data_IF_499581250174
#
_entry.id   IF_499581250174
#
_cell.length_a   1.000
_cell.length_b   1.000
_cell.length_c   1.000
_cell.angle_alpha   90.00
_cell.angle_beta   90.00
_cell.angle_gamma   90.00
#
_symmetry.space_group_name_H-M   'P 1'
#
loop_
_entity.id
_entity.type
_entity.pdbx_description
1 polymer ?
#
# COMPACT_ATOMS: atom_id res chain seq x y z
N UNK A 1 6.07 -19.34 3.29
CA UNK A 1 6.48 -18.46 3.05
C UNK A 1 7.51 -19.68 2.65
N UNK A 2 7.80 -20.07 1.09
CA UNK A 2 9.48 -20.56 0.48
C UNK A 2 10.30 -19.70 -0.03
N UNK A 3 11.37 -20.25 0.00
CA UNK A 3 12.15 -19.53 -0.64
C UNK A 3 12.90 -20.70 -1.12
N UNK A 4 13.40 -20.13 -2.72
CA UNK A 4 13.60 -20.35 -3.88
C UNK A 4 15.17 -19.78 -4.17
N UNK A 5 16.15 -20.99 -4.73
CA UNK A 5 17.25 -19.85 -5.67
C UNK A 5 17.43 -20.33 -6.90
N UNK A 6 17.44 -19.88 -8.02
CA UNK A 6 18.21 -20.29 -9.42
C UNK A 6 19.10 -21.05 -9.07
N UNK A 7 19.45 -21.99 -10.15
CA UNK A 7 21.13 -23.07 -10.23
C UNK A 7 21.61 -21.82 -10.52
N UNK A 8 23.04 -22.14 -9.83
CA UNK A 8 24.43 -21.96 -9.72
C UNK A 8 24.58 -21.46 -11.11
N UNK A 9 24.15 -22.33 -11.69
CA UNK A 9 24.33 -22.25 -13.48
C UNK A 9 23.98 -20.47 -13.94
N UNK A 10 22.93 -20.33 -13.45
CA UNK A 10 22.34 -19.28 -14.16
C UNK A 10 23.12 -17.83 -13.61
N UNK A 11 23.82 -17.13 -14.32
CA UNK A 11 24.72 -16.01 -14.08
C UNK A 11 23.30 -14.83 -13.13
N UNK A 12 22.73 -14.40 -13.06
CA UNK A 12 21.58 -13.27 -12.08
C UNK A 12 21.55 -14.22 -10.73
N UNK A 13 21.56 -15.31 -10.31
CA UNK A 13 21.71 -16.10 -9.19
C UNK A 13 20.48 -15.30 -8.07
N UNK A 14 19.08 -15.37 -8.63
CA UNK A 14 18.38 -15.04 -8.32
C UNK A 14 17.54 -15.94 -7.43
N UNK A 15 16.63 -15.24 -6.30
CA UNK A 15 16.21 -15.85 -4.98
C UNK A 15 14.50 -15.29 -5.09
N UNK A 16 13.93 -16.06 -5.19
CA UNK A 16 12.30 -15.89 -5.15
C UNK A 16 11.74 -15.81 -4.14
N UNK A 17 11.10 -15.07 -3.49
CA UNK A 17 9.77 -15.39 -2.63
C UNK A 17 8.53 -16.04 -3.23
N UNK A 18 7.94 -17.24 -2.35
CA UNK A 18 7.08 -17.84 -2.96
C UNK A 18 5.93 -18.01 -1.85
N UNK A 19 4.48 -17.93 -2.08
CA UNK A 19 3.55 -18.43 -1.05
C UNK A 19 2.45 -19.69 -1.54
N UNK A 20 2.58 -20.51 -0.89
CA UNK A 20 1.05 -21.43 -1.21
C UNK A 20 -0.15 -20.77 -0.78
N UNK A 21 -0.63 -21.09 -1.51
CA UNK A 21 -1.98 -20.07 -1.69
C UNK A 21 -3.29 -21.63 -2.09
N UNK A 22 -2.86 -22.69 -2.18
CA UNK A 22 -3.56 -23.70 -1.89
C UNK A 22 -4.18 -24.33 -3.62
N UNK A 23 -2.74 -23.57 -4.38
CA UNK A 23 -3.18 -23.93 -6.05
C UNK A 23 -2.09 -24.72 -6.55
N UNK A 24 -2.42 -25.28 -7.60
CA UNK A 24 -0.98 -26.26 -8.53
C UNK A 24 -0.10 -25.32 -8.71
N UNK A 25 0.17 -23.76 -8.50
CA UNK A 25 1.23 -23.43 -8.65
C UNK A 25 1.67 -22.67 -7.36
N UNK A 26 2.29 -22.06 -6.76
CA UNK A 26 2.80 -20.88 -6.14
C UNK A 26 2.30 -20.21 -6.18
N UNK A 27 2.47 -18.46 -5.75
CA UNK A 27 2.29 -17.08 -6.05
C UNK A 27 3.16 -16.92 -5.76
N UNK A 28 4.03 -16.31 -6.61
CA UNK A 28 4.95 -15.24 -6.29
C UNK A 28 4.85 -13.82 -5.87
N UNK A 29 5.33 -13.72 -4.97
CA UNK A 29 5.82 -12.61 -4.02
C UNK A 29 6.90 -11.61 -4.45
N UNK A 30 6.19 -10.16 -5.11
CA UNK A 30 7.27 -9.42 -5.24
C UNK A 30 6.75 -8.12 -4.39
N UNK A 31 7.83 -7.01 -4.73
CA UNK A 31 7.98 -5.30 -3.95
C UNK A 31 8.37 -4.97 -4.74
N UNK A 32 7.82 -3.55 -4.75
CA UNK A 32 7.62 -2.33 -5.26
C UNK A 32 8.24 -1.40 -3.74
N UNK A 33 9.73 -0.78 -4.10
CA UNK A 33 9.84 0.40 -3.29
C UNK A 33 9.00 1.79 -3.09
N UNK A 34 8.90 2.68 -1.93
CA UNK A 34 8.50 3.82 -2.27
C UNK A 34 9.01 4.20 -3.25
N UNK A 35 8.60 5.62 -3.74
CA UNK A 35 8.81 6.74 -4.81
C UNK A 35 10.06 7.28 -4.23
N UNK A 36 11.19 7.25 -4.99
CA UNK A 36 12.52 8.20 -4.93
C UNK A 36 12.43 9.63 -5.69
N UNK A 37 12.77 10.40 -4.94
CA UNK A 37 12.83 11.77 -5.67
C UNK A 37 13.51 11.46 -6.64
N UNK A 38 13.25 12.19 -7.58
CA UNK A 38 14.02 12.24 -9.21
C UNK A 38 14.25 11.54 -9.54
N UNK A 39 13.74 9.95 -9.18
CA UNK A 39 13.92 8.39 -9.98
C UNK A 39 12.66 8.02 -10.43
N UNK A 40 12.99 7.27 -11.82
CA UNK A 40 11.66 7.00 -12.25
C UNK A 40 10.62 5.67 -11.86
N UNK A 41 9.39 5.70 -11.67
CA UNK A 41 8.92 4.14 -11.47
C UNK A 41 9.56 3.00 -11.52
N UNK A 42 9.26 2.65 -10.62
CA UNK A 42 10.50 1.11 -10.80
C UNK A 42 9.22 -0.08 -11.33
N UNK A 43 9.88 -1.08 -11.40
CA UNK A 43 9.10 -2.14 -11.84
C UNK A 43 9.63 -3.16 -10.64
N UNK A 44 8.36 -4.28 -10.30
CA UNK A 44 8.00 -5.28 -9.22
C UNK A 44 9.47 -5.57 -9.44
N UNK A 45 10.38 -5.82 -8.20
CA UNK A 45 11.29 -6.63 -7.57
C UNK A 45 11.29 -7.64 -7.05
N UNK A 46 12.06 -8.75 -6.60
CA UNK A 46 11.87 -9.87 -5.87
C UNK A 46 12.05 -9.57 -4.40
N UNK A 47 10.95 -10.11 -3.90
CA UNK A 47 10.76 -9.43 -2.48
C UNK A 47 11.98 -9.95 -1.39
N UNK A 48 13.14 -10.67 -1.76
CA UNK A 48 14.36 -10.79 -1.17
C UNK A 48 14.76 -9.82 -0.15
N UNK A 49 15.19 -8.67 -0.46
CA UNK A 49 15.60 -7.80 0.20
C UNK A 49 15.20 -7.17 1.70
N UNK A 50 15.79 -6.79 2.65
CA UNK A 50 14.97 -6.73 3.87
C UNK A 50 14.12 -5.69 4.07
N UNK A 51 13.89 -4.68 3.38
CA UNK A 51 12.63 -4.28 3.19
C UNK A 51 11.54 -4.74 2.67
N UNK A 52 11.52 -4.99 1.68
CA UNK A 52 10.70 -6.34 1.40
C UNK A 52 10.33 -7.48 1.99
N UNK A 53 11.22 -7.99 2.71
CA UNK A 53 10.47 -9.17 3.81
C UNK A 53 10.26 -8.24 4.89
N UNK A 54 10.14 -7.14 5.48
CA UNK A 54 9.87 -6.19 6.47
C UNK A 54 8.29 -6.17 6.21
N UNK A 55 7.65 -5.45 4.96
CA UNK A 55 7.01 -5.38 4.22
C UNK A 55 5.39 -6.76 4.67
N UNK A 56 6.51 -7.49 3.77
CA UNK A 56 5.68 -9.20 3.79
C UNK A 56 5.61 -9.38 5.15
N UNK A 57 6.17 -9.17 6.30
CA UNK A 57 6.37 -10.04 7.51
C UNK A 57 4.83 -9.05 7.83
N UNK A 58 4.48 -8.11 7.86
CA UNK A 58 3.48 -7.20 8.58
C UNK A 58 2.05 -7.22 7.38
N UNK A 59 1.89 -8.32 7.04
CA UNK A 59 0.94 -8.64 6.06
C UNK A 59 0.30 -10.43 5.56
N UNK A 60 1.86 -10.86 5.91
CA UNK A 60 1.94 -12.47 5.54
C UNK A 60 0.71 -13.18 5.60
N UNK A 61 0.03 -12.80 7.52
CA UNK A 61 -1.29 -14.24 7.39
C UNK A 61 -1.92 -13.74 6.48
N UNK A 62 -2.98 -12.43 6.02
CA UNK A 62 -3.39 -12.23 5.32
C UNK A 62 -3.59 -12.75 3.86
N UNK A 63 -2.57 -13.35 3.58
CA UNK A 63 -2.86 -14.07 2.22
C UNK A 63 -3.16 -15.53 1.98
N UNK A 64 -3.62 -15.71 3.37
CA UNK A 64 -5.28 -16.67 3.35
C UNK A 64 -6.08 -16.44 2.53
N UNK A 65 -6.55 -14.53 1.96
CA UNK A 65 -7.51 -14.29 1.89
C UNK A 65 -7.51 -14.48 0.01
N UNK A 66 -6.73 -14.91 -0.48
CA UNK A 66 -6.03 -15.08 -1.48
C UNK A 66 -6.16 -16.73 -2.24
N UNK A 67 -5.98 -17.37 -1.53
CA UNK A 67 -6.65 -18.54 -1.33
C UNK A 67 -7.45 -19.24 -2.63
N UNK A 68 -7.35 -20.40 -3.32
CA UNK A 68 -8.46 -20.17 -4.26
C UNK A 68 -8.55 -19.92 -5.38
N UNK A 69 -8.17 -18.71 -5.73
CA UNK A 69 -8.37 -17.63 -6.61
C UNK A 69 -7.83 -17.69 -7.84
N UNK A 70 -6.50 -18.46 -7.91
CA UNK A 70 -5.68 -18.39 -9.05
C UNK A 70 -4.88 -17.63 -9.22
N UNK A 71 -4.24 -16.82 -8.44
CA UNK A 71 -3.54 -15.96 -8.02
C UNK A 71 -1.93 -16.56 -8.66
N UNK A 72 -1.38 -15.78 -9.27
CA UNK A 72 -0.25 -15.73 -10.44
C UNK A 72 1.10 -15.10 -9.41
N UNK A 73 0.71 -14.20 -9.02
CA UNK A 73 1.78 -12.74 -8.61
C UNK A 73 1.02 -12.12 -7.85
N UNK A 74 1.72 -11.50 -6.27
CA UNK A 74 1.37 -10.81 -5.94
C UNK A 74 2.26 -9.65 -5.66
N UNK A 75 2.22 -8.64 -5.67
CA UNK A 75 2.87 -7.44 -5.06
C UNK A 75 2.84 -5.93 -4.09
N UNK A 76 3.81 -5.95 -3.20
CA UNK A 76 3.36 -5.12 -2.11
C UNK A 76 3.84 -3.91 -2.57
N UNK A 77 3.80 -2.92 -3.48
CA UNK A 77 4.03 -1.39 -3.73
C UNK A 77 3.76 -0.49 -2.74
N UNK A 78 4.61 -0.18 -2.01
CA UNK A 78 4.69 0.22 -1.02
C UNK A 78 4.84 2.33 -2.15
N UNK A 79 3.79 2.68 -1.81
CA UNK A 79 3.36 3.89 -2.67
C UNK A 79 3.51 5.31 -1.50
N UNK A 80 4.06 5.65 -0.65
CA UNK A 80 4.32 6.52 0.30
C UNK A 80 4.86 6.23 1.63
N UNK A 81 5.24 7.16 2.06
CA UNK A 81 5.61 7.24 3.30
C UNK A 81 5.46 8.35 4.25
N UNK A 82 4.42 8.47 5.01
CA UNK A 82 4.13 9.46 6.11
C UNK A 82 4.45 9.76 7.31
N UNK A 83 5.14 10.53 8.22
CA UNK A 83 5.28 11.19 9.10
C UNK A 83 4.16 11.66 9.75
N UNK A 84 4.13 11.20 10.90
CA UNK A 84 2.75 10.94 11.76
C UNK A 84 2.78 12.03 12.88
N UNK A 85 1.84 12.43 13.25
CA UNK A 85 1.86 13.94 13.84
C UNK A 85 2.15 13.34 15.15
N UNK A 86 2.65 14.89 15.89
CA UNK A 86 3.10 14.34 17.72
C UNK A 86 4.95 13.68 17.45
N UNK A 87 5.50 13.56 16.09
CA UNK A 87 6.65 13.45 16.30
C UNK A 87 6.19 11.74 16.62
N UNK A 88 4.94 10.84 16.71
CA UNK A 88 4.66 8.85 16.14
C UNK A 88 5.42 8.39 15.51
N UNK A 89 6.46 8.50 14.57
CA UNK A 89 7.47 8.16 13.54
C UNK A 89 7.19 8.08 12.34
N UNK A 90 7.24 7.31 11.57
CA UNK A 90 7.31 7.48 9.95
C UNK A 90 6.40 6.14 9.78
N UNK A 91 5.17 6.00 8.82
CA UNK A 91 3.87 5.12 8.21
C UNK A 91 4.65 4.62 7.32
N UNK A 92 3.95 3.73 6.36
CA UNK A 92 4.18 3.11 5.40
C UNK A 92 2.59 2.82 4.54
N UNK A 93 2.30 3.17 3.27
CA UNK A 93 1.53 3.12 2.69
C UNK A 93 1.49 1.92 1.37
N UNK A 94 0.86 1.21 1.93
CA UNK A 94 1.11 -0.17 0.60
C UNK A 94 -0.34 -0.35 -0.25
N UNK A 95 0.26 -0.61 -0.90
CA UNK A 95 -0.99 -0.92 -2.15
C UNK A 95 -0.77 -2.89 -2.44
N UNK A 96 -1.27 -3.21 -2.00
CA UNK A 96 -0.90 -4.82 -2.21
C UNK A 96 -1.55 -5.15 -3.51
N UNK A 97 -0.86 -5.95 -4.72
CA UNK A 97 -2.16 -5.99 -5.55
C UNK A 97 -1.63 -7.75 -6.14
N UNK A 98 -2.61 -8.62 -6.08
CA UNK A 98 -2.55 -10.00 -6.54
C UNK A 98 -3.27 -9.98 -8.02
N UNK A 99 -2.54 -10.40 -9.03
CA UNK A 99 -3.35 -10.81 -10.18
C UNK A 99 -3.29 -12.35 -10.89
N UNK A 100 -4.08 -12.43 -11.05
CA UNK A 100 -4.60 -14.22 -11.19
C UNK A 100 -3.99 -14.35 -12.78
N UNK A 101 -4.34 -15.90 -12.94
CA UNK A 101 -4.21 -15.84 -14.63
C UNK A 101 -5.14 -15.85 -15.20
N UNK A 102 -6.83 -15.37 -14.69
CA UNK A 102 -7.82 -15.28 -15.37
C UNK A 102 -7.54 -13.62 -15.93
N UNK A 103 -6.01 -13.04 -15.75
CA UNK A 103 -5.75 -11.70 -16.04
C UNK A 103 -6.90 -10.63 -15.43
N UNK A 104 -7.99 -11.11 -14.38
CA UNK A 104 -8.22 -9.78 -13.28
C UNK A 104 -7.21 -9.61 -12.27
N UNK A 105 -6.92 -8.57 -11.59
CA UNK A 105 -6.40 -8.18 -10.37
C UNK A 105 -7.60 -7.57 -9.57
N UNK A 106 -6.84 -7.61 -7.97
CA UNK A 106 -7.70 -7.71 -6.76
C UNK A 106 -6.36 -6.22 -6.20
N UNK A 107 -7.11 -5.48 -5.38
CA UNK A 107 -5.73 -4.75 -4.89
C UNK A 107 -6.30 -4.90 -3.33
N UNK A 108 -5.46 -4.77 -2.54
CA UNK A 108 -5.93 -3.66 -0.86
C UNK A 108 -4.79 -3.29 -0.30
N UNK A 109 -5.07 -1.71 0.17
CA UNK A 109 -4.50 -0.32 0.53
C UNK A 109 -4.53 -0.84 2.26
N UNK A 110 -3.19 -0.92 2.49
CA UNK A 110 -2.97 -1.06 3.76
C UNK A 110 -2.05 0.10 4.50
N UNK A 111 -2.09 0.38 5.58
CA UNK A 111 -1.55 1.24 6.98
C UNK A 111 -0.77 0.51 7.24
N UNK A 112 0.84 0.53 7.57
CA UNK A 112 1.44 0.41 8.18
C UNK A 112 1.72 1.30 9.27
N UNK A 113 1.56 1.02 10.10
CA UNK A 113 2.03 2.24 11.65
C UNK A 113 3.47 2.66 11.58
N UNK A 114 4.18 3.25 11.94
CA UNK A 114 5.67 2.98 12.88
C UNK A 114 6.02 1.62 13.30
N UNK A 115 7.14 1.09 12.93
CA UNK A 115 7.37 -0.24 13.75
C UNK A 115 7.59 0.05 15.02
N UNK A 116 6.68 -0.14 15.75
CA UNK A 116 7.58 -0.44 17.29
C UNK A 116 7.98 -1.68 17.39
N UNK A 117 7.31 -3.05 16.75
CA UNK A 117 7.93 -4.18 16.50
C UNK A 117 8.02 -4.44 14.93
N UNK A 118 8.72 -5.41 14.39
CA UNK A 118 9.34 -5.79 13.03
C UNK A 118 7.71 -6.31 12.81
N UNK A 119 7.57 -6.88 13.66
CA UNK A 119 5.50 -7.86 12.67
C UNK A 119 4.11 -7.45 13.47
N UNK A 120 4.46 -5.97 13.59
CA UNK A 120 2.92 -5.43 13.70
C UNK A 120 2.35 -5.20 12.52
N UNK A 121 1.28 -5.63 12.54
CA UNK A 121 0.12 -6.11 11.23
C UNK A 121 -0.25 -4.82 10.91
N UNK A 122 -0.18 -4.55 9.46
CA UNK A 122 -1.01 -3.50 8.55
C UNK A 122 -2.28 -3.60 9.00
N UNK A 123 -3.03 -2.25 8.91
CA UNK A 123 -4.31 -2.19 9.11
C UNK A 123 -4.50 -1.80 7.23
N UNK A 124 -5.66 -2.91 7.02
CA UNK A 124 -6.23 -2.72 5.70
C UNK A 124 -7.05 -1.62 6.08
N UNK A 125 -6.97 -0.68 5.27
CA UNK A 125 -7.84 0.47 4.72
C UNK A 125 -9.21 0.93 3.60
N UNK A 126 -8.85 0.21 2.60
CA UNK A 126 -9.69 0.10 1.28
C UNK A 126 -8.89 -1.46 0.54
N UNK A 127 -10.46 -1.60 -0.31
CA UNK A 127 -10.14 -3.24 -1.36
C UNK A 127 -10.83 -3.15 -2.29
N UNK A 128 -10.38 -3.31 -3.42
CA UNK A 128 -10.83 -3.27 -4.79
C UNK A 128 -10.87 -4.77 -5.76
N UNK A 129 -11.69 -5.14 -6.57
CA UNK A 129 -11.68 -6.11 -7.28
C UNK A 129 -11.89 -5.64 -8.67
N UNK A 130 -11.53 -6.76 -9.54
CA UNK A 130 -11.64 -6.33 -11.24
C UNK A 130 -10.89 -5.20 -11.38
N UNK A 131 -9.85 -4.85 -10.90
CA UNK A 131 -9.43 -3.06 -10.87
C UNK A 131 -8.64 -3.43 -11.88
N UNK A 132 -7.43 -2.10 -12.41
CA UNK A 132 -6.28 -1.76 -12.56
C UNK A 132 -4.97 -1.11 -11.61
N UNK A 133 -6.01 -0.67 -10.70
CA UNK A 133 -5.42 -0.37 -9.76
C UNK A 133 -3.72 -0.71 -9.05
N UNK A 134 -2.60 0.09 -9.01
CA UNK A 134 -1.70 -0.41 -8.78
C UNK A 134 -0.86 -1.37 -9.24
N UNK A 135 -1.02 -1.43 -10.46
CA UNK A 135 -0.83 -1.79 -11.90
C UNK A 135 0.40 -0.50 -12.67
N UNK A 136 0.56 -0.72 -14.07
CA UNK A 136 1.37 -0.09 -14.86
C UNK A 136 0.14 0.31 -15.56
N UNK A 137 -1.17 0.58 -15.76
CA UNK A 137 -2.14 0.55 -15.78
C UNK A 137 -3.13 1.59 -14.55
N UNK A 138 -2.64 1.41 -13.55
CA UNK A 138 -3.88 1.97 -12.89
C UNK A 138 -2.54 2.50 -11.66
N UNK A 139 -1.42 3.60 -12.17
CA UNK A 139 -0.75 4.28 -11.05
C UNK A 139 -0.72 5.08 -10.12
N UNK A 140 -1.89 5.41 -10.00
CA UNK A 140 -2.27 6.53 -9.43
C UNK A 140 -3.42 6.65 -8.35
N UNK A 141 -3.04 6.64 -7.21
CA UNK A 141 -4.26 6.08 -5.55
C UNK A 141 -4.47 7.26 -4.85
N UNK A 142 -5.44 7.52 -4.13
CA UNK A 142 -5.40 7.99 -2.82
C UNK A 142 -5.88 6.97 -1.57
N UNK A 143 -5.35 7.24 -0.18
CA UNK A 143 -6.44 6.23 0.79
C UNK A 143 -6.35 7.22 1.72
N UNK A 144 -7.13 6.80 2.67
CA UNK A 144 -7.08 7.33 4.00
C UNK A 144 -7.64 6.38 5.01
N UNK A 145 -6.95 6.98 6.38
CA UNK A 145 -7.53 6.14 7.72
C UNK A 145 -7.94 7.16 8.68
N UNK A 146 -8.74 6.82 9.52
CA UNK A 146 -8.23 6.81 10.91
C UNK A 146 -7.27 6.80 11.83
N UNK A 147 -6.75 7.43 12.52
CA UNK A 147 -5.57 6.83 13.40
C UNK A 147 -5.90 7.83 14.81
N UNK A 148 -5.30 7.26 15.48
CA UNK A 148 -5.18 7.84 16.99
C UNK A 148 -3.50 7.91 17.28
N UNK A 149 -2.77 9.09 17.59
CA UNK A 149 -1.48 9.59 18.69
C UNK A 149 -1.27 8.59 19.98
N UNK A 150 -0.26 8.33 20.49
CA UNK A 150 0.32 7.99 21.64
C UNK A 150 -0.18 8.76 22.44
N UNK A 151 -0.65 9.95 22.27
CA UNK A 151 -1.25 11.03 23.41
C UNK A 151 -2.97 10.87 23.01
N UNK A 152 -3.69 10.28 22.68
CA UNK A 152 -4.94 10.20 22.52
C UNK A 152 -5.49 10.99 21.24
N UNK A 153 -5.11 11.58 20.63
CA UNK A 153 -5.23 13.01 19.60
C UNK A 153 -5.73 12.05 18.34
N UNK A 154 -7.16 11.82 17.85
CA UNK A 154 -7.61 11.42 16.79
C UNK A 154 -7.23 12.21 15.26
N UNK A 155 -6.67 11.65 14.45
CA UNK A 155 -6.44 12.29 12.90
C UNK A 155 -7.24 11.34 12.20
N UNK A 156 -7.84 11.88 10.85
CA UNK A 156 -7.30 11.42 9.18
C UNK A 156 -6.45 11.76 8.80
N UNK A 157 -5.49 10.25 8.72
CA UNK A 157 -4.14 10.79 7.65
C UNK A 157 -5.04 10.28 6.21
N UNK A 158 -4.04 10.69 5.39
CA UNK A 158 -4.24 10.67 3.67
C UNK A 158 -3.13 10.79 3.14
N UNK A 159 -2.84 9.42 2.34
CA UNK A 159 -1.63 9.79 1.56
C UNK A 159 -2.27 9.69 -0.03
N UNK A 160 -1.56 9.72 -0.92
CA UNK A 160 -1.22 9.93 -1.93
C UNK A 160 -0.22 9.19 -2.59
N UNK A 161 -0.37 8.41 -4.05
CA UNK A 161 0.76 8.04 -4.65
C UNK A 161 1.63 9.20 -5.08
N UNK A 162 2.51 9.26 -5.86
CA UNK A 162 4.16 10.02 -6.15
C UNK A 162 3.07 11.05 -6.81
N UNK A 163 2.54 11.19 -7.85
CA UNK A 163 1.97 11.97 -8.91
C UNK A 163 0.68 13.18 -8.21
N UNK A 164 0.66 12.59 -7.44
CA UNK A 164 -0.61 13.45 -5.97
C UNK A 164 0.26 15.11 -5.61
N UNK A 165 -0.10 16.00 -6.20
CA UNK A 165 0.30 16.96 -6.38
C UNK A 165 -0.71 18.09 -5.11
N UNK A 166 -2.01 17.42 -4.97
CA UNK A 166 -2.64 18.00 -3.96
C UNK A 166 -3.65 17.09 -3.61
N UNK A 167 -4.09 17.36 -2.07
CA UNK A 167 -5.33 16.77 -1.48
C UNK A 167 -5.98 17.40 -0.85
N UNK A 168 -7.82 17.56 -0.63
CA UNK A 168 -8.54 17.88 -0.25
C UNK A 168 -9.50 16.82 0.79
N UNK A 169 -9.96 17.34 1.51
CA UNK A 169 -10.88 16.32 2.56
C UNK A 169 -12.08 17.80 2.67
N UNK A 170 -13.11 17.09 3.17
CA UNK A 170 -14.77 17.98 3.28
C UNK A 170 -15.41 16.84 4.05
N UNK A 171 -16.12 17.45 4.11
CA UNK A 171 -17.66 16.69 4.94
C UNK A 171 -17.36 17.29 6.67
N UNK A 172 -17.19 15.91 7.41
CA UNK A 172 -16.80 16.64 8.97
C UNK A 172 -15.55 17.41 9.75
N UNK A 173 -15.13 16.88 8.42
CA UNK A 173 -13.89 18.34 8.52
C UNK A 173 -13.23 18.66 7.29
N UNK A 174 -12.38 19.57 7.23
CA UNK A 174 -12.22 20.70 6.41
C UNK A 174 -10.61 20.71 6.33
N UNK A 175 -9.94 20.51 5.19
CA UNK A 175 -8.32 20.41 5.09
C UNK A 175 -8.49 20.42 3.62
N UNK A 176 -7.18 21.20 3.08
CA UNK A 176 -6.83 20.82 1.60
C UNK A 176 -5.02 21.19 1.78
N UNK A 177 -4.27 20.58 0.93
CA UNK A 177 -2.78 20.94 1.24
C UNK A 177 -2.21 20.74 -0.26
N UNK A 178 -1.40 21.49 -0.48
CA UNK A 178 -0.66 21.23 -1.99
C UNK A 178 0.67 19.73 -1.99
N UNK A 179 0.13 18.83 -1.22
CA UNK A 179 1.21 17.86 -0.81
C UNK A 179 0.42 16.68 -1.28
N UNK A 180 1.10 15.60 -1.07
CA UNK A 180 0.72 14.31 -1.42
C UNK A 180 0.51 12.99 0.29
N UNK A 181 0.15 14.43 1.07
CA UNK A 181 0.59 13.84 2.27
C UNK A 181 -0.44 15.00 3.39
N UNK A 182 -1.50 14.39 3.91
CA UNK A 182 -2.27 14.84 5.16
C UNK A 182 -2.84 14.41 6.36
N UNK A 183 -2.71 14.93 7.07
CA UNK A 183 -3.20 14.65 8.35
C UNK A 183 -3.81 16.00 9.38
N UNK A 184 -5.25 15.57 9.50
CA UNK A 184 -6.30 16.17 9.75
C UNK A 184 -6.51 15.98 11.15
N UNK A 185 -6.25 16.85 12.18
CA UNK A 185 -7.05 16.67 13.57
C UNK A 185 -8.57 16.15 13.07
N UNK A 186 -9.16 15.50 14.00
CA UNK A 186 -10.33 15.03 14.35
C UNK A 186 -11.46 15.05 15.70
N UNK A 187 -12.41 15.88 15.98
CA UNK A 187 -12.62 16.08 17.17
C UNK A 187 -13.64 14.33 17.64
N UNK A 188 -14.00 14.08 18.25
CA UNK A 188 -14.48 12.87 19.36
C UNK A 188 -15.97 12.47 18.17
N UNK A 189 -16.95 13.32 17.71
CA UNK A 189 -18.04 14.03 16.96
C UNK A 189 -17.90 13.46 15.69
N UNK A 190 -16.40 13.63 15.27
CA UNK A 190 -16.16 13.40 13.30
C UNK A 190 -16.01 12.02 13.15
N UNK A 191 -16.73 11.40 12.11
CA UNK A 191 -16.31 10.49 11.58
C UNK A 191 -15.29 10.03 10.63
N UNK A 192 -14.59 9.26 10.10
CA UNK A 192 -13.60 8.82 8.96
C UNK A 192 -15.04 8.71 7.45
N UNK A 193 -16.32 8.05 8.38
CA UNK A 193 -17.35 7.54 7.24
C UNK A 193 -17.94 9.22 6.20
N UNK A 194 -18.41 10.26 7.24
CA UNK A 194 -18.59 11.65 6.52
C UNK A 194 -17.50 12.69 5.74
N UNK A 195 -16.52 11.90 6.12
CA UNK A 195 -15.33 12.69 5.09
C UNK A 195 -15.22 11.90 3.58
N UNK A 196 -15.00 12.83 2.96
CA UNK A 196 -14.86 12.83 1.15
C UNK A 196 -12.97 13.26 0.88
N UNK A 197 -12.63 12.19 0.39
CA UNK A 197 -11.08 13.08 0.28
C UNK A 197 -11.17 13.26 -1.71
N UNK A 198 -10.57 13.91 -1.87
CA UNK A 198 -10.19 14.22 -3.37
C UNK A 198 -8.78 14.34 -3.48
N UNK A 199 -7.82 13.88 -4.63
CA UNK A 199 -6.74 14.37 -4.80
C UNK A 199 -6.74 14.47 -6.34
N UNK A 200 -5.64 15.95 -6.38
CA UNK A 200 -5.30 16.21 -7.97
C UNK A 200 -3.63 15.79 -7.94
N UNK A 201 -3.74 15.45 -9.72
CA UNK A 201 -2.95 15.06 -9.67
C UNK A 201 -1.77 15.97 -10.56
N UNK A 202 -0.45 16.08 -10.68
CA UNK A 202 0.39 17.36 -11.34
C UNK A 202 -0.23 17.65 -13.07
N UNK A 203 -1.11 16.21 -13.88
CA UNK A 203 -1.99 16.57 -14.85
C UNK A 203 -2.38 17.18 -14.99
N UNK A 204 -3.33 17.85 -13.25
CA UNK A 204 -4.39 18.32 -13.06
C UNK A 204 -5.59 17.49 -12.91
N UNK A 205 -5.32 16.12 -13.81
CA UNK A 205 -7.11 14.73 -12.88
C UNK A 205 -7.12 15.06 -11.35
N UNK A 206 -8.24 14.50 -11.56
CA UNK A 206 -8.44 14.32 -10.28
C UNK A 206 -8.95 12.75 -9.25
N UNK A 207 -8.61 12.48 -8.67
CA UNK A 207 -8.86 10.85 -8.01
C UNK A 207 -9.86 10.97 -6.66
N UNK A 208 -10.32 10.04 -6.14
CA UNK A 208 -11.04 9.59 -5.06
C UNK A 208 -10.61 8.34 -4.62
N UNK A 209 -10.55 8.47 -3.31
CA UNK A 209 -10.47 7.30 -2.50
C UNK A 209 -10.77 5.94 -2.69
N UNK A 210 -9.92 4.49 -2.97
CA UNK A 210 -10.21 3.68 -3.60
C UNK A 210 -11.18 3.31 -2.00
N UNK A 211 -12.19 2.63 -2.84
CA UNK A 211 -13.32 2.32 -1.73
C UNK A 211 -12.87 0.71 -1.03
#
# INVERSE_FOLDING_TARGET
>A
MLWLRSSERIVESHAFLLADLGEVTPGHLTYTPPPESGRPARAPREAVGAAARRVWARGACTLQGLRGRGVRTVNNWEFGRQDLPGGAGRSAWVCRRADSWAGRGSVSVRFLPPAGDADTPGREVAADRDTALCSRFGQHLVARTAWQSPEGRRYLLVAGSREVAGLRVTGDVHAERNDRYLAVPMDREDTAAGTRVTARLENGATLRTVR
#
